data_IF_650487053231
#
_entry.id   IF_650487053231
#
_cell.length_a   1.000
_cell.length_b   1.000
_cell.length_c   1.000
_cell.angle_alpha   90.00
_cell.angle_beta   90.00
_cell.angle_gamma   90.00
#
_symmetry.space_group_name_H-M   'P 1'
#
loop_
_entity.id
_entity.type
_entity.pdbx_description
1 polymer ?
#
# COMPACT_ATOMS: atom_id res chain seq x y z
N UNK A 1 30.16 15.06 -7.08
CA UNK A 1 29.04 14.08 -7.96
C UNK A 1 27.97 14.24 -7.18
N UNK A 2 27.05 14.46 -7.96
CA UNK A 2 25.48 14.56 -7.34
C UNK A 2 24.77 12.94 -6.67
N UNK A 3 24.96 13.09 -5.45
CA UNK A 3 24.62 12.28 -4.32
C UNK A 3 23.26 11.95 -4.48
N UNK A 4 22.00 12.32 -5.76
CA UNK A 4 21.10 12.32 -5.70
C UNK A 4 20.49 10.34 -6.04
N UNK A 5 21.29 9.39 -5.09
CA UNK A 5 21.03 8.58 -4.68
C UNK A 5 19.12 8.43 -4.02
N UNK A 6 17.83 8.50 -4.48
CA UNK A 6 16.74 8.46 -3.63
C UNK A 6 17.10 8.11 -2.37
N UNK A 7 17.36 8.96 -1.38
CA UNK A 7 17.53 8.51 0.14
C UNK A 7 16.02 8.95 0.42
N UNK A 8 15.51 7.38 0.42
CA UNK A 8 14.05 7.13 1.23
C UNK A 8 13.66 7.69 2.38
N UNK A 9 13.02 9.08 2.65
CA UNK A 9 12.58 9.75 3.53
C UNK A 9 12.04 8.83 4.30
N UNK A 10 12.47 8.31 5.52
CA UNK A 10 11.49 7.29 6.67
C UNK A 10 10.03 7.83 6.79
N UNK A 11 10.20 9.37 6.95
CA UNK A 11 8.85 9.78 7.36
C UNK A 11 7.80 10.00 5.83
N UNK A 12 8.17 10.20 4.97
CA UNK A 12 7.92 9.97 3.56
C UNK A 12 7.40 8.55 3.53
N UNK A 13 8.02 7.80 3.13
CA UNK A 13 7.16 6.46 2.97
C UNK A 13 6.38 6.24 4.41
N UNK A 14 6.43 6.45 5.34
CA UNK A 14 5.46 5.76 6.35
C UNK A 14 4.01 6.83 5.59
N UNK A 15 4.33 7.96 5.63
CA UNK A 15 2.78 9.07 5.29
C UNK A 15 2.39 8.08 4.09
N UNK A 16 2.73 8.08 2.78
CA UNK A 16 2.87 7.68 1.50
C UNK A 16 1.77 6.01 2.22
N UNK A 17 2.81 5.10 3.37
CA UNK A 17 1.99 4.07 3.06
C UNK A 17 0.61 4.34 3.79
N UNK A 18 0.38 5.71 4.43
CA UNK A 18 -0.89 5.56 5.09
C UNK A 18 -1.73 6.05 4.01
N UNK A 19 -1.33 7.06 3.33
CA UNK A 19 -1.89 7.15 2.09
C UNK A 19 -2.75 6.30 1.02
N UNK A 20 -1.76 5.43 0.72
CA UNK A 20 -2.10 4.36 -0.33
C UNK A 20 -3.28 3.07 1.15
N UNK A 21 -3.27 2.81 2.00
CA UNK A 21 -3.93 2.30 3.35
C UNK A 21 -4.88 3.28 3.02
N UNK A 22 -5.44 4.31 3.09
CA UNK A 22 -6.50 5.14 2.99
C UNK A 22 -7.26 5.16 2.00
N UNK A 23 -6.46 5.38 0.73
CA UNK A 23 -7.02 5.07 -0.80
C UNK A 23 -7.59 3.49 -0.71
N UNK A 24 -6.99 2.48 -0.39
CA UNK A 24 -7.67 1.09 -0.74
C UNK A 24 -8.88 1.33 -0.36
N UNK A 25 -8.96 1.58 1.67
CA UNK A 25 -9.95 1.49 2.08
C UNK A 25 -11.32 2.42 1.17
N UNK A 26 -11.11 3.59 0.72
CA UNK A 26 -11.71 4.44 0.10
C UNK A 26 -12.41 3.63 -1.43
N UNK A 27 -11.24 3.01 -1.77
CA UNK A 27 -11.79 1.89 -3.09
C UNK A 27 -12.35 1.30 -2.95
N UNK A 28 -12.37 0.78 -1.66
CA UNK A 28 -13.28 -0.64 -1.51
C UNK A 28 -14.21 -0.22 -1.16
N UNK A 29 -14.76 0.90 -0.60
CA UNK A 29 -16.47 1.31 -0.28
C UNK A 29 -16.54 1.80 -1.31
N UNK A 30 -15.89 2.64 -2.14
CA UNK A 30 -16.61 2.99 -3.37
C UNK A 30 -17.00 1.90 -4.74
N UNK A 31 -16.35 0.77 -4.84
CA UNK A 31 -17.13 -0.72 -5.23
C UNK A 31 -17.89 -0.93 -4.57
N UNK A 32 -17.53 -1.03 -3.21
CA UNK A 32 -19.22 -2.14 -2.86
C UNK A 32 -20.34 -1.15 -3.09
N UNK A 33 -20.06 0.30 -2.75
CA UNK A 33 -21.28 1.28 -3.19
C UNK A 33 -21.99 1.15 -4.82
N UNK A 34 -20.96 0.64 -5.83
CA UNK A 34 -20.94 0.47 -7.31
C UNK A 34 -21.93 -0.93 -7.35
N UNK A 35 -21.52 -1.81 -6.59
CA UNK A 35 -22.34 -3.30 -6.14
C UNK A 35 -23.24 -3.13 -5.94
N UNK A 36 -23.86 -2.68 -4.73
CA UNK A 36 -24.81 -2.60 -4.23
C UNK A 36 -25.81 -1.70 -5.24
N UNK A 37 -25.54 -1.04 -5.54
CA UNK A 37 -26.14 0.24 -6.89
C UNK A 37 -26.79 -0.72 -7.98
N UNK A 38 -25.61 -1.63 -8.14
CA UNK A 38 -25.94 -2.45 -9.45
C UNK A 38 -26.31 -3.58 -9.40
N UNK A 39 -26.90 -4.27 -7.80
CA UNK A 39 -27.84 -5.22 -7.90
C UNK A 39 -29.12 -4.32 -7.57
N UNK A 40 -29.18 -3.06 -6.78
CA UNK A 40 -30.48 -3.05 -6.66
C UNK A 40 -31.40 -2.20 -7.72
N UNK A 41 -30.43 -1.64 -9.20
CA UNK A 41 -31.03 -1.44 -10.33
C UNK A 41 -31.20 -2.49 -10.77
N UNK A 42 -30.83 -3.87 -10.74
CA UNK A 42 -31.65 -4.98 -11.10
C UNK A 42 -32.77 -6.14 -10.71
N UNK A 43 -33.31 -5.09 -9.91
CA UNK A 43 -34.31 -5.91 -9.51
C UNK A 43 -35.40 -4.87 -9.20
N UNK A 44 -35.75 -4.98 -10.53
CA UNK A 44 -37.91 -4.00 -11.21
C UNK A 44 -38.73 -5.26 -10.69
N UNK A 45 -39.59 -4.80 -9.85
CA UNK A 45 -40.91 -5.37 -9.12
C UNK A 45 -40.98 -7.09 -9.77
N UNK A 46 -39.82 -8.01 -9.24
CA UNK A 46 -39.40 -9.35 -9.45
C UNK A 46 -39.35 -9.46 -11.04
N UNK A 47 -39.16 -8.74 -11.61
CA UNK A 47 -38.61 -9.04 -13.08
C UNK A 47 -36.85 -9.15 -12.84
N UNK A 48 -36.68 -9.99 -14.18
CA UNK A 48 -34.95 -9.95 -14.40
C UNK A 48 -34.68 -8.43 -15.22
N UNK A 49 -33.62 -7.42 -15.03
CA UNK A 49 -33.27 -6.30 -15.29
C UNK A 49 -33.26 -6.18 -17.06
N UNK A 50 -33.02 -7.86 -17.64
CA UNK A 50 -33.05 -7.21 -19.07
C UNK A 50 -34.30 -8.30 -19.65
N UNK A 51 -35.64 -8.15 -18.81
CA UNK A 51 -36.60 -8.87 -19.30
C UNK A 51 -36.31 -10.72 -18.99
N UNK A 52 -37.62 -11.76 -19.17
CA UNK A 52 -37.86 -12.99 -18.71
C UNK A 52 -37.97 -13.64 -19.88
N UNK A 53 -37.46 -12.90 -21.66
CA UNK A 53 -37.66 -13.79 -22.43
C UNK A 53 -36.25 -14.26 -22.96
N UNK A 54 -35.58 -15.48 -23.49
CA UNK A 54 -34.92 -15.79 -24.09
C UNK A 54 -33.59 -15.03 -24.30
N UNK A 55 -34.11 -13.40 -24.95
CA UNK A 55 -33.10 -12.40 -25.18
C UNK A 55 -32.37 -11.83 -23.79
N UNK A 56 -33.23 -11.43 -23.17
CA UNK A 56 -32.96 -10.82 -21.51
C UNK A 56 -32.38 -12.11 -20.99
N UNK A 57 -32.65 -13.51 -21.04
CA UNK A 57 -31.57 -14.34 -20.05
C UNK A 57 -30.26 -14.42 -20.31
N UNK A 58 -30.09 -14.44 -21.61
CA UNK A 58 -28.99 -14.67 -22.89
C UNK A 58 -28.03 -13.26 -22.24
N UNK A 59 -28.46 -12.35 -22.50
CA UNK A 59 -27.70 -11.41 -22.01
C UNK A 59 -27.80 -10.44 -20.29
N UNK A 60 -28.58 -11.55 -19.56
CA UNK A 60 -28.41 -11.22 -18.18
C UNK A 60 -27.53 -12.11 -17.81
N UNK A 61 -27.58 -13.53 -18.86
CA UNK A 61 -26.32 -14.36 -18.25
C UNK A 61 -24.63 -14.05 -18.63
N UNK A 62 -24.30 -13.27 -19.60
CA UNK A 62 -22.95 -12.55 -20.23
C UNK A 62 -22.78 -11.22 -18.75
N UNK A 63 -24.11 -10.56 -18.73
CA UNK A 63 -24.01 -9.22 -17.94
C UNK A 63 -23.62 -9.70 -16.46
N UNK A 64 -24.14 -10.68 -15.81
CA UNK A 64 -23.78 -10.99 -14.72
C UNK A 64 -22.41 -11.87 -14.92
N UNK A 65 -21.70 -12.38 -15.59
CA UNK A 65 -20.55 -12.81 -15.54
C UNK A 65 -19.50 -11.94 -15.89
N UNK A 66 -19.58 -11.03 -16.82
CA UNK A 66 -19.04 -9.75 -16.57
C UNK A 66 -19.10 -8.93 -15.42
N UNK A 67 -20.13 -8.51 -14.92
CA UNK A 67 -20.05 -7.58 -13.90
C UNK A 67 -19.79 -8.08 -12.28
N UNK A 68 -19.22 -9.42 -12.33
CA UNK A 68 -18.71 -10.25 -11.25
C UNK A 68 -17.50 -10.32 -11.13
N UNK A 69 -17.16 -10.86 -12.88
CA UNK A 69 -15.61 -10.73 -12.57
C UNK A 69 -14.87 -9.52 -12.72
N UNK A 70 -15.78 -8.11 -12.94
CA UNK A 70 -15.15 -6.64 -12.11
C UNK A 70 -15.07 -6.67 -11.06
N UNK A 71 -16.41 -7.13 -10.16
CA UNK A 71 -15.57 -7.31 -8.99
C UNK A 71 -14.74 -7.46 -8.10
N UNK A 72 -14.76 -8.81 -8.39
CA UNK A 72 -13.55 -9.84 -7.93
C UNK A 72 -12.27 -9.07 -8.39
N UNK A 73 -12.04 -8.72 -10.09
CA UNK A 73 -10.96 -7.66 -10.27
C UNK A 73 -10.84 -6.50 -9.52
N UNK A 74 -11.66 -5.59 -9.09
CA UNK A 74 -11.46 -4.62 -8.02
C UNK A 74 -11.61 -4.55 -6.98
N UNK A 75 -11.78 -6.17 -6.30
CA UNK A 75 -11.58 -6.50 -4.87
C UNK A 75 -9.87 -6.53 -4.75
N UNK A 76 -9.47 -7.24 -5.70
CA UNK A 76 -8.08 -7.48 -5.81
C UNK A 76 -7.14 -6.24 -6.39
N UNK A 77 -7.55 -5.37 -6.83
CA UNK A 77 -6.85 -4.02 -7.00
C UNK A 77 -7.12 -3.75 -5.75
N UNK A 78 -7.84 -3.81 -5.18
CA UNK A 78 -8.01 -3.25 -3.11
C UNK A 78 -6.98 -3.41 -2.79
N UNK A 79 -7.15 -5.40 -2.61
CA UNK A 79 -5.60 -5.59 -1.99
C UNK A 79 -4.53 -5.23 -2.39
N UNK A 80 -4.05 -5.36 -3.57
CA UNK A 80 -3.15 -4.89 -4.26
C UNK A 80 -2.32 -3.59 -3.56
N UNK A 81 -3.74 -2.22 -3.52
CA UNK A 81 -2.98 -1.10 -3.00
C UNK A 81 -2.88 -1.00 -2.05
N UNK A 82 -3.85 -1.88 -0.62
CA UNK A 82 -3.36 -1.96 0.67
C UNK A 82 -1.99 -2.39 0.99
N UNK A 83 -1.33 -3.41 0.13
CA UNK A 83 -0.10 -4.18 0.21
C UNK A 83 0.86 -3.37 -0.09
N UNK A 84 0.67 -2.33 -0.99
CA UNK A 84 1.67 -1.54 -1.60
C UNK A 84 1.75 -0.53 -0.21
N UNK A 85 0.73 -0.21 0.02
CA UNK A 85 0.92 0.79 1.70
C UNK A 85 1.50 0.46 2.67
N UNK A 86 1.14 -1.24 3.14
CA UNK A 86 1.74 -1.73 4.22
C UNK A 86 3.03 -1.84 3.73
N UNK A 87 4.00 -1.78 2.87
CA UNK A 87 5.18 -2.04 2.06
C UNK A 87 5.74 -0.80 2.56
N UNK A 88 5.37 0.27 2.00
CA UNK A 88 6.01 1.19 1.92
C UNK A 88 5.84 1.69 4.11
N UNK A 89 4.86 1.55 4.49
CA UNK A 89 5.09 1.81 5.83
C UNK A 89 6.31 1.29 6.47
N UNK A 90 5.97 -0.06 6.37
CA UNK A 90 7.02 -1.66 6.80
C UNK A 90 8.37 -0.57 6.12
N UNK A 91 9.09 -0.61 4.94
CA UNK A 91 10.16 0.49 4.53
C UNK A 91 10.91 1.27 5.32
N UNK A 92 9.47 2.22 5.42
CA UNK A 92 10.22 3.68 6.66
C UNK A 92 10.50 3.36 8.27
N UNK A 93 9.48 2.29 8.28
CA UNK A 93 9.65 1.20 10.15
C UNK A 93 11.11 0.94 9.66
N UNK A 94 11.67 0.10 8.81
CA UNK A 94 12.90 -0.69 8.67
C UNK A 94 14.17 0.71 8.90
N UNK A 95 14.12 1.03 7.81
CA UNK A 95 15.01 2.14 7.67
C UNK A 95 15.60 3.11 9.42
N UNK A 96 14.19 3.64 9.74
CA UNK A 96 14.41 4.45 11.26
C UNK A 96 15.27 3.14 12.19
N UNK A 97 14.75 1.85 12.44
CA UNK A 97 15.03 1.42 13.48
C UNK A 97 16.91 1.12 12.90
N UNK A 98 16.85 0.63 11.47
CA UNK A 98 18.36 0.60 11.21
C UNK A 98 19.08 1.64 11.56
N UNK A 99 18.83 2.99 10.86
CA UNK A 99 19.04 4.15 11.43
C UNK A 99 19.55 4.26 13.14
N UNK A 100 18.89 4.22 14.20
CA UNK A 100 18.78 4.45 15.27
C UNK A 100 19.90 3.03 15.47
N UNK A 101 19.22 1.87 15.39
CA UNK A 101 20.56 0.83 15.63
C UNK A 101 22.39 1.25 15.23
N UNK A 102 22.27 2.02 14.08
CA UNK A 102 23.62 2.23 13.57
C UNK A 102 24.12 3.49 14.38
N UNK A 103 23.53 4.15 14.66
CA UNK A 103 23.46 5.21 15.82
C UNK A 103 23.58 5.02 17.23
N UNK A 104 23.15 4.15 17.29
CA UNK A 104 23.88 3.41 18.81
C UNK A 104 25.56 2.53 18.72
N UNK A 105 25.50 1.71 17.64
CA UNK A 105 26.91 1.26 17.27
C UNK A 105 27.78 1.88 17.44
N UNK A 106 27.61 2.91 16.74
CA UNK A 106 28.91 4.15 16.50
C UNK A 106 28.80 5.17 17.83
N UNK A 107 28.14 5.41 18.57
CA UNK A 107 28.05 5.69 19.42
C UNK A 107 29.22 4.72 20.79
N UNK A 108 29.10 3.63 20.57
CA UNK A 108 29.33 2.63 21.57
C UNK A 108 30.99 2.72 21.00
N UNK A 109 30.97 2.83 19.79
CA UNK A 109 32.67 2.53 19.50
C UNK A 109 33.32 3.59 20.08
N UNK A 110 32.49 5.02 19.30
CA UNK A 110 33.21 6.10 20.15
C UNK A 110 33.72 6.34 21.21
N UNK A 111 32.68 5.64 22.35
CA UNK A 111 32.70 5.98 24.24
C UNK A 111 34.14 5.20 23.87
N UNK A 112 33.94 3.55 23.57
CA UNK A 112 34.94 2.65 23.81
C UNK A 112 36.48 3.53 23.08
N UNK A 113 36.32 3.93 22.16
CA UNK A 113 37.83 4.51 21.86
C UNK A 113 38.65 5.42 22.55
N UNK A 114 37.43 6.51 23.02
CA UNK A 114 37.62 7.40 23.90
C UNK A 114 38.35 7.04 25.71
N UNK A 115 37.57 5.38 26.13
CA UNK A 115 38.23 5.10 27.53
C UNK A 115 39.56 4.27 26.45
N UNK A 116 40.23 4.03 25.65
CA UNK A 116 41.02 3.33 25.41
C UNK A 116 42.47 4.45 24.93
N UNK A 117 42.18 5.59 24.76
CA UNK A 117 43.25 7.09 24.90
C UNK A 117 43.35 7.06 23.59
N UNK A 118 42.74 6.46 22.57
CA UNK A 118 42.74 6.46 20.87
C UNK A 118 41.61 7.93 20.69
N UNK A 119 42.33 8.91 20.59
CA UNK A 119 41.42 10.02 20.48
C UNK A 119 40.25 10.23 19.69
N UNK A 120 39.48 11.08 19.71
CA UNK A 120 38.13 10.54 19.21
C UNK A 120 38.35 10.16 17.38
N UNK A 121 37.79 8.84 17.75
CA UNK A 121 37.62 8.13 16.15
C UNK A 121 36.88 9.14 14.99
N UNK A 122 37.79 9.09 13.43
CA UNK A 122 37.05 10.16 12.36
C UNK A 122 35.58 9.62 12.20
N UNK A 123 34.73 10.29 12.05
CA UNK A 123 33.29 10.04 11.89
C UNK A 123 33.59 9.87 10.44
N UNK A 124 33.58 8.18 9.79
CA UNK A 124 33.29 7.74 8.83
C UNK A 124 31.99 7.96 8.83
N UNK A 125 31.47 9.18 7.99
CA UNK A 125 29.91 9.12 7.68
C UNK A 125 29.82 7.65 6.94
N UNK A 126 28.67 7.01 7.85
CA UNK A 126 27.99 6.10 7.30
C UNK A 126 26.64 6.10 6.63
N UNK A 127 27.04 7.46 4.94
CA UNK A 127 25.99 7.57 4.23
C UNK A 127 26.75 6.46 3.07
N UNK A 128 26.37 5.53 3.37
CA UNK A 128 26.58 4.58 2.39
C UNK A 128 25.64 3.63 2.85
N UNK A 129 24.29 3.31 2.94
CA UNK A 129 23.76 2.94 2.05
C UNK A 129 22.13 3.35 1.37
#
# INVERSE_FOLDING_TARGET
MSNDGLQADPSVLQAEGRNFVKLSKDFARAVKTLENGLKAAGEYEGRPPWGADDLGDNFGALYTGFRDGMFESMAHLTGRIDDIGNGLKGMGTNHEINEDFNDSLLKAEQSRAESLGIGKMPRISSRAI
#
